data_IF_579822917595
#
_entry.id   IF_579822917595
#
_cell.length_a   1.000
_cell.length_b   1.000
_cell.length_c   1.000
_cell.angle_alpha   90.00
_cell.angle_beta   90.00
_cell.angle_gamma   90.00
#
_symmetry.space_group_name_H-M   'P 1'
#
loop_
_entity.id
_entity.type
_entity.pdbx_description
1 polymer ?
#
# COMPACT_ATOMS: atom_id res chain seq x y z
N UNK A 1 62.48 -55.10 27.87
CA UNK A 1 62.45 -54.36 26.49
C UNK A 1 61.44 -53.79 27.08
N UNK A 2 61.08 -52.35 26.76
CA UNK A 2 59.98 -51.46 26.31
C UNK A 2 58.54 -51.37 27.33
N UNK A 3 58.08 -50.46 27.52
CA UNK A 3 58.53 -48.54 28.07
C UNK A 3 57.21 -48.69 28.86
N UNK A 4 57.78 -47.41 29.98
CA UNK A 4 56.97 -46.79 30.32
C UNK A 4 56.64 -45.57 29.79
N UNK A 5 55.39 -44.59 29.69
CA UNK A 5 54.97 -43.34 29.15
C UNK A 5 53.93 -43.75 27.95
N UNK A 6 52.94 -42.56 28.52
CA UNK A 6 52.58 -41.10 29.01
C UNK A 6 51.29 -40.77 28.75
N UNK A 7 50.66 -40.68 30.15
CA UNK A 7 50.12 -39.14 29.55
C UNK A 7 48.75 -38.88 29.15
N UNK A 8 47.40 -38.73 29.86
CA UNK A 8 46.59 -37.79 30.22
C UNK A 8 46.58 -37.14 28.27
N UNK A 9 44.96 -36.53 28.02
CA UNK A 9 44.60 -35.57 27.13
C UNK A 9 44.86 -36.52 26.01
N UNK A 10 43.17 -36.85 25.19
CA UNK A 10 43.32 -36.56 24.34
C UNK A 10 41.35 -35.89 24.45
N UNK A 11 41.76 -34.88 24.60
CA UNK A 11 40.42 -33.97 24.97
C UNK A 11 38.96 -34.80 24.30
N UNK A 12 38.10 -35.11 24.87
CA UNK A 12 36.89 -35.10 24.19
C UNK A 12 36.65 -33.65 22.63
N UNK A 13 37.42 -33.77 21.82
CA UNK A 13 36.77 -32.58 20.84
C UNK A 13 35.40 -33.79 20.20
N UNK A 14 34.21 -33.41 20.66
CA UNK A 14 33.01 -33.92 20.03
C UNK A 14 32.97 -32.35 19.51
N UNK A 15 33.47 -31.93 18.27
CA UNK A 15 33.07 -31.29 17.62
C UNK A 15 31.39 -30.80 18.02
N UNK A 16 30.69 -30.22 19.09
CA UNK A 16 29.30 -30.03 18.72
C UNK A 16 29.11 -29.29 17.55
N UNK A 17 28.65 -29.73 16.49
CA UNK A 17 27.75 -29.08 15.51
C UNK A 17 26.44 -28.73 16.13
N UNK A 18 26.98 -27.77 16.84
CA UNK A 18 25.82 -27.04 16.77
C UNK A 18 25.60 -26.00 15.78
N UNK A 19 24.71 -26.57 14.71
CA UNK A 19 23.21 -26.43 14.18
C UNK A 19 23.08 -24.99 14.35
N UNK A 20 24.26 -24.05 13.75
CA UNK A 20 23.76 -22.02 13.66
C UNK A 20 22.40 -22.63 13.05
N UNK A 21 21.42 -22.56 13.70
CA UNK A 21 20.33 -21.76 12.32
C UNK A 21 20.11 -20.74 12.42
N UNK A 22 20.65 -20.43 11.29
CA UNK A 22 21.04 -19.34 10.71
C UNK A 22 19.50 -18.61 10.62
N UNK A 23 19.12 -17.15 11.29
CA UNK A 23 18.31 -16.86 11.15
C UNK A 23 17.46 -16.13 9.50
N UNK A 24 16.74 -17.15 8.97
CA UNK A 24 16.35 -17.02 7.49
C UNK A 24 15.22 -16.30 7.65
N UNK A 25 15.56 -15.00 7.30
CA UNK A 25 14.50 -13.84 6.77
C UNK A 25 13.67 -14.99 6.00
N UNK A 26 12.03 -14.30 6.26
CA UNK A 26 11.18 -14.94 4.92
C UNK A 26 11.36 -13.50 3.78
N UNK A 27 10.86 -14.19 3.08
CA UNK A 27 10.79 -13.91 1.67
C UNK A 27 9.94 -12.67 1.40
N UNK A 28 10.22 -11.24 0.99
CA UNK A 28 9.50 -10.55 0.64
C UNK A 28 8.15 -10.84 0.27
N UNK A 29 7.14 -9.99 0.96
CA UNK A 29 5.66 -10.24 0.47
C UNK A 29 5.43 -9.76 -0.56
N UNK A 30 3.99 -10.83 -1.17
CA UNK A 30 3.97 -10.91 -2.28
C UNK A 30 3.07 -9.69 -2.86
N UNK A 31 2.61 -8.65 -1.81
CA UNK A 31 1.95 -7.15 -1.69
C UNK A 31 2.70 -6.10 -0.97
N UNK A 32 3.98 -6.35 -1.43
CA UNK A 32 4.68 -5.35 0.29
C UNK A 32 3.91 -3.99 0.21
N UNK A 33 4.41 -3.71 1.12
CA UNK A 33 3.23 -1.89 1.73
C UNK A 33 4.63 -1.37 0.94
N UNK A 34 3.89 -0.13 0.57
CA UNK A 34 5.10 0.99 -0.10
C UNK A 34 3.82 2.59 0.41
N UNK A 35 4.45 3.87 0.12
CA UNK A 35 4.26 4.63 0.91
C UNK A 35 4.21 6.01 -0.26
N UNK A 36 3.01 6.45 -0.46
CA UNK A 36 3.33 7.83 -1.51
C UNK A 36 3.19 9.16 -0.59
N UNK A 37 4.06 10.16 -0.74
CA UNK A 37 4.35 10.93 0.09
C UNK A 37 3.70 12.28 -0.53
N UNK A 38 2.42 13.51 -0.61
CA UNK A 38 2.41 14.35 -1.00
C UNK A 38 3.54 15.86 -0.73
N UNK A 39 4.40 15.93 -1.30
CA UNK A 39 4.67 17.40 -1.36
C UNK A 39 5.24 18.01 -2.03
N UNK A 40 5.14 19.63 -1.94
CA UNK A 40 5.93 20.53 -2.99
C UNK A 40 7.16 20.36 -3.19
N UNK A 41 8.14 20.37 -2.18
CA UNK A 41 9.11 20.19 -2.50
C UNK A 41 10.05 18.98 -1.19
N UNK A 42 11.34 18.86 -1.52
CA UNK A 42 11.91 17.80 -0.44
C UNK A 42 11.91 18.02 0.74
N UNK A 43 12.55 19.50 0.97
CA UNK A 43 12.53 20.95 1.98
C UNK A 43 11.09 21.02 2.50
N UNK A 44 9.79 20.89 2.36
CA UNK A 44 8.45 21.48 2.64
C UNK A 44 7.74 20.09 3.90
N UNK A 45 6.93 21.02 4.34
CA UNK A 45 6.13 20.03 5.14
C UNK A 45 5.19 19.09 4.19
N UNK A 46 4.82 17.77 4.49
CA UNK A 46 3.67 16.91 3.72
C UNK A 46 2.46 17.79 3.56
N UNK A 47 1.51 17.90 2.24
CA UNK A 47 0.36 17.68 2.71
C UNK A 47 -0.95 16.39 2.57
N UNK A 48 -0.02 15.65 2.35
CA UNK A 48 -1.08 13.68 2.59
C UNK A 48 -0.05 13.18 2.16
N UNK A 49 -0.24 11.73 2.77
CA UNK A 49 0.21 10.25 2.70
C UNK A 49 -0.49 9.43 2.18
N UNK A 50 -0.08 8.68 1.28
CA UNK A 50 -1.23 7.28 1.32
C UNK A 50 -0.02 6.17 1.30
N UNK A 51 -0.22 5.28 2.51
CA UNK A 51 -0.13 3.99 2.80
C UNK A 51 -0.90 2.61 2.42
N UNK A 52 -0.11 2.06 1.19
CA UNK A 52 -0.97 1.11 0.35
C UNK A 52 -0.42 -0.20 0.34
N UNK A 53 -0.56 -1.49 0.61
CA UNK A 53 -0.06 -2.75 -0.48
C UNK A 53 -0.14 -2.80 -1.70
N UNK A 54 1.17 -3.04 -2.46
CA UNK A 54 1.27 -3.16 -4.03
C UNK A 54 1.20 -4.66 -5.10
N UNK A 55 0.08 -4.74 -4.50
CA UNK A 55 -0.11 -6.23 -5.09
C UNK A 55 0.60 -6.45 -6.64
N UNK A 56 0.73 -7.20 -7.30
CA UNK A 56 1.58 -7.52 -9.02
C UNK A 56 0.41 -8.60 -9.69
N UNK A 57 0.39 -7.82 -10.66
CA UNK A 57 -0.69 -8.64 -11.73
C UNK A 57 -0.26 -9.99 -12.44
N UNK A 58 1.15 -10.13 -12.09
CA UNK A 58 1.58 -11.75 -12.36
C UNK A 58 0.48 -12.51 -13.28
N UNK A 59 0.23 -11.47 -14.83
CA UNK A 59 -0.68 -11.90 -16.07
C UNK A 59 -1.79 -12.04 -15.30
N UNK A 60 -2.73 -11.75 -14.57
CA UNK A 60 -4.30 -11.98 -14.21
C UNK A 60 -4.58 -10.92 -14.97
N UNK A 61 -6.25 -11.20 -14.73
CA UNK A 61 -6.83 -9.86 -15.55
C UNK A 61 -7.20 -9.30 -13.94
N UNK A 62 -7.12 -8.03 -13.90
CA UNK A 62 -7.13 -7.33 -12.71
C UNK A 62 -8.84 -7.04 -12.37
N UNK A 63 -9.07 -5.69 -13.33
CA UNK A 63 -10.82 -5.29 -13.12
C UNK A 63 -12.04 -6.08 -13.42
N UNK A 64 -12.60 -6.60 -12.99
CA UNK A 64 -13.81 -7.17 -13.62
C UNK A 64 -14.03 -8.98 -13.25
N UNK A 65 -12.07 -9.29 -12.69
CA UNK A 65 -12.14 -10.70 -12.64
C UNK A 65 -11.47 -10.55 -10.49
N UNK A 66 -9.89 -10.52 -10.99
CA UNK A 66 -9.93 -10.21 -9.65
C UNK A 66 -9.92 -8.93 -8.22
N UNK A 67 -10.42 -7.81 -8.99
CA UNK A 67 -10.98 -6.72 -8.40
C UNK A 67 -12.97 -6.54 -9.13
N UNK A 68 -13.64 -7.15 -8.55
CA UNK A 68 -14.94 -6.59 -9.45
C UNK A 68 -15.42 -5.46 -9.74
N UNK A 69 -16.41 -5.19 -10.58
CA UNK A 69 -17.05 -3.90 -11.04
C UNK A 69 -17.97 -3.72 -9.85
N UNK A 70 -18.53 -2.68 -9.72
CA UNK A 70 -19.13 -2.16 -8.40
C UNK A 70 -19.33 -2.24 -7.32
N UNK A 71 -18.49 -3.25 -6.89
CA UNK A 71 -17.77 -3.20 -5.79
C UNK A 71 -17.28 -2.79 -4.26
N UNK A 72 -16.73 -2.70 -3.23
CA UNK A 72 -16.14 -1.73 -2.69
C UNK A 72 -14.36 -2.71 -2.30
N UNK A 73 -13.74 -1.99 -2.67
CA UNK A 73 -12.27 -2.46 -3.16
C UNK A 73 -11.40 -1.98 -2.27
N UNK A 74 -10.85 -2.40 -1.11
CA UNK A 74 -9.76 -1.39 -0.38
C UNK A 74 -8.32 -0.78 -1.01
N UNK A 75 -8.82 -0.74 -2.13
CA UNK A 75 -7.57 0.01 -2.89
C UNK A 75 -6.36 -0.91 -2.52
N UNK A 76 -5.99 -2.18 -2.55
CA UNK A 76 -4.61 -2.29 -2.31
C UNK A 76 -4.71 -4.05 -2.11
N UNK A 77 -4.41 -4.52 -1.09
CA UNK A 77 -3.85 -6.02 -0.84
C UNK A 77 -4.11 -5.73 0.86
N UNK A 78 -4.40 -7.11 1.54
CA UNK A 78 -4.24 -7.26 3.01
C UNK A 78 -5.28 -5.84 3.83
N UNK A 79 -4.13 -4.91 4.21
CA UNK A 79 -4.88 -3.85 4.81
C UNK A 79 -5.46 -3.33 4.03
N UNK A 80 -6.49 -2.32 4.10
CA UNK A 80 -6.84 -1.33 3.99
C UNK A 80 -5.76 0.25 3.25
N UNK A 81 -6.12 0.89 2.31
CA UNK A 81 -5.17 2.37 2.05
C UNK A 81 -5.33 3.10 3.23
N UNK A 82 -4.22 3.65 3.85
CA UNK A 82 -4.42 4.86 4.67
C UNK A 82 -4.14 5.88 3.71
N UNK A 83 -5.00 7.25 4.19
CA UNK A 83 -4.71 8.44 3.72
C UNK A 83 -4.59 8.99 5.10
N UNK A 84 -3.32 9.33 5.06
CA UNK A 84 -2.97 10.81 6.30
C UNK A 84 -2.98 11.88 5.34
N UNK A 85 -3.93 12.81 6.01
CA UNK A 85 -3.88 14.30 5.27
C UNK A 85 -3.55 15.28 6.41
N UNK A 86 -2.17 16.19 6.07
CA UNK A 86 -1.38 17.10 6.93
C UNK A 86 -2.28 18.39 7.35
N UNK A 87 -2.89 18.55 6.14
CA UNK A 87 -3.32 20.36 5.80
C UNK A 87 -4.72 20.17 5.59
N UNK A 88 -5.87 21.17 5.65
CA UNK A 88 -7.07 20.87 5.25
C UNK A 88 -6.90 21.00 3.80
N UNK A 89 -7.21 19.94 2.77
CA UNK A 89 -7.41 19.12 1.31
C UNK A 89 -9.21 19.54 0.99
N UNK A 90 -9.41 20.37 0.09
CA UNK A 90 -10.38 19.61 -0.45
C UNK A 90 -10.72 18.42 -1.78
N UNK A 91 -11.77 17.71 -1.13
CA UNK A 91 -12.03 16.28 -1.90
C UNK A 91 -13.74 16.35 -2.06
N UNK A 92 -13.15 16.69 -3.33
CA UNK A 92 -14.33 17.14 -4.45
C UNK A 92 -15.06 18.50 -3.61
N UNK A 93 -16.15 18.22 -2.88
CA UNK A 93 -17.04 19.49 -2.60
C UNK A 93 -16.36 19.41 -1.16
N UNK A 94 -15.81 18.09 -0.16
CA UNK A 94 -15.91 18.27 1.06
C UNK A 94 -14.47 18.62 1.52
N UNK A 95 -14.42 19.62 2.50
CA UNK A 95 -12.93 19.72 3.38
C UNK A 95 -12.53 18.55 4.77
N UNK A 96 -11.25 18.00 3.91
CA UNK A 96 -10.93 16.45 4.60
C UNK A 96 -9.61 17.45 5.73
N UNK A 97 -10.35 17.38 7.20
CA UNK A 97 -9.32 18.13 8.39
C UNK A 97 -8.24 17.23 8.58
N UNK A 98 -7.55 17.78 8.85
CA UNK A 98 -5.97 16.52 8.98
C UNK A 98 -6.27 15.46 10.31
N UNK A 99 -5.79 14.81 9.50
CA UNK A 99 -6.13 13.46 10.15
C UNK A 99 -5.97 12.22 9.57
N UNK A 100 -6.07 10.93 9.85
CA UNK A 100 -6.11 9.92 8.79
C UNK A 100 -7.14 8.95 8.72
N UNK A 101 -7.17 8.92 8.01
CA UNK A 101 -8.77 7.83 7.21
C UNK A 101 -8.33 6.54 5.97
N UNK A 102 -9.23 6.19 5.92
CA UNK A 102 -9.12 5.14 5.36
C UNK A 102 -9.59 5.22 4.14
N UNK A 103 -8.88 4.77 2.46
CA UNK A 103 -9.21 4.95 1.11
C UNK A 103 -9.96 3.66 0.22
N UNK A 104 -11.34 3.87 0.14
CA UNK A 104 -11.82 2.91 -0.44
C UNK A 104 -12.12 3.07 -2.11
N UNK A 105 -12.44 2.09 -3.13
CA UNK A 105 -12.39 2.34 -4.08
C UNK A 105 -13.75 1.59 -4.47
N UNK A 106 -14.84 1.85 -5.95
CA UNK A 106 -16.03 1.12 -6.17
C UNK A 106 -15.21 1.38 -7.57
N UNK A 107 -14.69 0.20 -8.19
CA UNK A 107 -13.68 0.45 -9.76
C UNK A 107 -15.41 0.13 -10.46
N UNK A 108 -15.51 1.05 -11.73
CA UNK A 108 -16.47 0.81 -12.66
C UNK A 108 -15.45 0.41 -13.84
N UNK A 109 -16.10 0.46 -15.02
CA UNK A 109 -15.35 0.63 -16.51
C UNK A 109 -15.26 1.72 -17.02
N UNK A 110 -15.98 2.91 -17.19
CA UNK A 110 -15.62 4.19 -17.38
C UNK A 110 -15.33 5.32 -15.93
N UNK A 111 -15.46 4.86 -15.26
CA UNK A 111 -15.45 5.94 -13.82
C UNK A 111 -15.45 4.89 -12.51
N UNK A 112 -14.67 5.44 -11.59
CA UNK A 112 -14.50 4.80 -10.37
C UNK A 112 -14.88 5.69 -9.48
N UNK A 113 -15.61 5.37 -8.11
CA UNK A 113 -16.14 5.91 -7.27
C UNK A 113 -14.48 6.06 -5.83
N UNK A 114 -14.69 7.08 -5.98
CA UNK A 114 -13.36 7.02 -4.47
C UNK A 114 -14.19 7.78 -3.21
N UNK A 115 -13.47 6.35 -2.65
CA UNK A 115 -14.23 7.03 -1.29
C UNK A 115 -13.16 7.62 0.51
N UNK A 116 -13.60 8.44 1.12
CA UNK A 116 -12.44 8.56 2.25
C UNK A 116 -13.58 8.10 3.22
N UNK A 117 -13.40 7.08 4.30
CA UNK A 117 -13.38 6.73 4.96
C UNK A 117 -13.25 7.13 6.69
N UNK A 118 -13.84 6.83 8.01
CA UNK A 118 -13.61 7.58 8.72
C UNK A 118 -13.00 6.00 9.61
N UNK A 119 -13.25 5.20 9.22
CA UNK A 119 -12.56 3.94 10.27
C UNK A 119 -10.74 3.91 9.52
N UNK A 120 -10.34 3.23 10.59
CA UNK A 120 -8.81 3.17 10.17
C UNK A 120 -8.58 1.29 10.93
N UNK A 121 -7.46 1.01 10.47
CA UNK A 121 -6.48 0.20 11.26
C UNK A 121 -7.61 -1.46 10.47
N UNK A 122 -7.97 -0.78 9.34
CA UNK A 122 -9.14 -2.14 8.57
C UNK A 122 -8.39 -3.01 7.73
N UNK A 123 -8.45 -4.07 8.08
CA UNK A 123 -8.18 -5.34 7.03
C UNK A 123 -9.31 -5.76 6.31
N UNK A 124 -8.69 -5.59 4.54
CA UNK A 124 -9.32 -6.07 3.71
C UNK A 124 -10.82 -4.91 3.67
N UNK A 125 -12.13 -5.37 3.14
CA UNK A 125 -13.22 -4.38 3.03
C UNK A 125 -14.33 -4.85 3.65
N UNK A 126 -14.18 -6.30 4.39
CA UNK A 126 -15.17 -6.78 5.05
C UNK A 126 -16.35 -5.98 5.69
N UNK A 127 -15.38 -5.30 6.89
CA UNK A 127 -15.94 -4.22 7.53
C UNK A 127 -16.14 -3.13 7.15
N UNK A 128 -16.02 -3.08 5.72
CA UNK A 128 -16.62 -1.40 5.55
C UNK A 128 -18.33 -1.02 5.69
N UNK A 129 -18.47 0.25 6.43
CA UNK A 129 -19.53 0.53 6.65
C UNK A 129 -19.60 1.89 6.18
N UNK A 130 -20.93 2.25 5.24
CA UNK A 130 -21.42 3.25 4.56
C UNK A 130 -21.62 4.66 5.56
N UNK A 131 -22.11 4.34 6.30
CA UNK A 131 -22.29 5.51 7.82
C UNK A 131 -21.19 5.91 7.99
N UNK A 132 -20.11 5.55 7.70
CA UNK A 132 -18.25 5.83 7.97
C UNK A 132 -17.85 6.68 7.10
N UNK A 133 -18.32 6.87 6.06
CA UNK A 133 -17.63 7.61 4.75
C UNK A 133 -17.84 9.32 4.78
N UNK A 134 -16.90 9.85 4.82
CA UNK A 134 -16.48 11.47 5.16
C UNK A 134 -16.97 11.95 4.37
N UNK A 135 -16.27 10.95 2.67
CA UNK A 135 -16.69 11.77 1.15
C UNK A 135 -16.57 11.06 0.20
N UNK A 136 -17.54 11.61 -0.76
CA UNK A 136 -17.44 10.54 -2.13
C UNK A 136 -16.98 11.30 -3.10
N UNK A 137 -16.52 11.10 -4.17
CA UNK A 137 -16.21 11.56 -5.29
C UNK A 137 -16.26 10.41 -6.81
N UNK A 138 -16.79 10.59 -8.13
CA UNK A 138 -16.90 9.89 -8.84
C UNK A 138 -15.45 10.99 -9.82
N UNK A 139 -14.78 10.05 -10.40
CA UNK A 139 -13.70 10.04 -11.40
C UNK A 139 -13.28 9.52 -12.19
N UNK A 140 -12.86 9.79 -13.74
CA UNK A 140 -13.28 9.51 -14.69
C UNK A 140 -12.01 8.23 -14.77
N UNK A 141 -11.93 6.84 -15.31
CA UNK A 141 -11.17 5.28 -15.25
C UNK A 141 -10.38 5.92 -16.76
N UNK A 142 -9.31 6.02 -16.59
CA UNK A 142 -8.07 6.35 -17.95
C UNK A 142 -7.54 4.93 -18.26
N UNK A 143 -7.77 4.37 -19.48
CA UNK A 143 -6.49 3.92 -20.29
C UNK A 143 -4.85 4.11 -20.33
N UNK A 144 -4.33 3.30 -19.19
CA UNK A 144 -2.67 3.47 -19.37
C UNK A 144 -2.19 3.31 -20.50
N UNK A 145 -1.07 4.03 -21.13
CA UNK A 145 -0.15 3.80 -22.32
C UNK A 145 0.19 2.02 -22.35
N UNK A 146 1.01 1.56 -21.39
CA UNK A 146 1.40 0.19 -21.17
C UNK A 146 1.09 -0.11 -20.33
N UNK A 147 0.76 -1.58 -19.60
CA UNK A 147 0.57 -2.09 -18.48
C UNK A 147 1.41 -1.81 -17.24
N UNK A 148 0.69 -1.59 -16.28
CA UNK A 148 1.05 -1.46 -14.68
C UNK A 148 1.05 -2.87 -14.04
N UNK A 149 2.43 -3.02 -13.94
CA UNK A 149 2.51 -4.64 -13.43
C UNK A 149 2.29 -4.36 -12.37
N UNK A 150 2.84 -3.24 -11.01
CA UNK A 150 2.57 -2.87 -9.96
C UNK A 150 1.18 -2.46 -9.43
N UNK A 151 0.49 -2.60 -8.82
CA UNK A 151 -0.57 -1.54 -8.33
C UNK A 151 0.16 -0.57 -7.65
N UNK A 152 0.07 1.03 -8.12
CA UNK A 152 1.40 2.03 -8.20
C UNK A 152 0.24 3.63 -7.68
N UNK A 153 1.04 3.52 -6.85
CA UNK A 153 -0.02 5.15 -6.32
C UNK A 153 1.25 6.30 -6.46
N UNK A 154 0.86 7.12 -6.71
CA UNK A 154 2.21 8.64 -6.99
C UNK A 154 1.17 9.96 -6.62
N UNK A 155 1.72 10.55 -6.29
CA UNK A 155 1.45 12.12 -5.75
C UNK A 155 1.98 13.18 -6.85
N UNK A 156 0.87 13.68 -7.69
CA UNK A 156 1.44 14.46 -8.48
C UNK A 156 1.12 16.45 -8.17
N UNK A 157 2.24 16.70 -7.80
CA UNK A 157 2.02 18.05 -7.03
C UNK A 157 1.61 19.24 -8.23
N UNK A 158 0.57 19.97 -7.49
CA UNK A 158 -0.04 21.05 -8.37
C UNK A 158 0.22 22.18 -7.44
N UNK A 159 -0.02 23.48 -8.13
CA UNK A 159 0.22 24.51 -7.52
C UNK A 159 -0.95 24.65 -6.31
N UNK A 160 -1.78 24.50 -6.76
CA UNK A 160 -3.16 24.59 -5.77
C UNK A 160 -3.57 23.44 -4.56
N UNK A 161 -2.08 22.83 -4.57
CA UNK A 161 -2.94 20.88 -4.52
C UNK A 161 -1.90 20.04 -4.61
N UNK A 162 -2.73 18.90 -4.97
CA UNK A 162 -1.98 17.56 -5.44
C UNK A 162 -2.86 17.05 -5.78
N UNK A 163 -2.88 15.97 -6.55
CA UNK A 163 -3.35 14.79 -7.39
C UNK A 163 -2.83 13.19 -7.06
N UNK A 164 -3.44 12.87 -6.65
CA UNK A 164 -3.35 11.05 -6.44
C UNK A 164 -3.58 10.11 -7.44
N UNK A 165 -2.67 9.52 -8.30
CA UNK A 165 -2.69 9.01 -8.79
C UNK A 165 -2.96 7.73 -8.47
N UNK A 166 -3.81 6.63 -9.26
CA UNK A 166 -3.44 5.30 -8.47
C UNK A 166 -3.85 4.58 -9.94
N UNK A 167 -2.93 3.36 -10.14
CA UNK A 167 -2.95 2.77 -11.56
C UNK A 167 -2.81 1.25 -11.04
N UNK A 168 -3.43 0.33 -11.99
CA UNK A 168 -3.01 -0.93 -12.03
C UNK A 168 -3.50 -1.58 -13.20
N UNK A 169 -2.57 -2.69 -14.07
CA UNK A 169 -2.96 -2.88 -15.09
C UNK A 169 -3.01 -2.37 -16.72
N UNK A 170 -4.05 -1.93 -17.31
CA UNK A 170 -4.30 -0.75 -18.07
C UNK A 170 -5.29 -0.13 -17.74
N UNK A 171 -5.29 0.04 -16.53
CA UNK A 171 -6.09 1.08 -16.25
C UNK A 171 -5.73 2.40 -14.71
N UNK A 172 -5.60 3.19 -14.78
CA UNK A 172 -5.32 4.51 -13.66
C UNK A 172 -6.51 5.61 -13.39
N UNK A 173 -6.91 5.91 -12.68
CA UNK A 173 -7.51 7.36 -11.65
C UNK A 173 -6.58 8.23 -11.71
N UNK A 174 -7.73 9.59 -11.60
CA UNK A 174 -6.68 10.54 -11.11
C UNK A 174 -7.64 11.28 -10.02
N UNK A 175 -7.10 11.22 -8.93
CA UNK A 175 -7.92 11.64 -7.67
C UNK A 175 -7.44 13.29 -6.89
N UNK A 176 -8.17 14.19 -7.35
CA UNK A 176 -7.65 15.62 -7.10
C UNK A 176 -8.01 16.23 -5.62
N UNK A 177 -7.20 16.67 -4.69
CA UNK A 177 -6.92 17.12 -3.72
C UNK A 177 -6.81 18.60 -3.61
N UNK A 178 -7.23 19.59 -3.57
CA UNK A 178 -6.85 20.89 -3.50
C UNK A 178 -6.70 21.47 -2.30
N UNK A 179 -5.79 22.50 -2.22
CA UNK A 179 -6.08 23.30 -0.68
C UNK A 179 -7.26 23.78 -0.44
N UNK A 180 -7.61 23.64 0.65
CA UNK A 180 -8.91 24.36 1.20
C UNK A 180 -8.74 26.14 1.15
#
# INVERSE_FOLDING_TARGET
>A
MKKIFLITCFLVTTFAFQSVNAQSFPQMDASPMDLAMARPDKNSPPMARVIYSRPQKKGRDIFGDLVPYGEVWRTGANEATELTIYIPLKFGKTILNPGTYTLYTIPGEDEWTIIVNSDTNVWGAYSYKKDKDVARITVECKDSVAPIESLSMIFKPEKDGTTLLIGWDDHYVEIPFKKA
#
